data_IF_870306464981
#
_entry.id   IF_870306464981
#
_cell.length_a   1.000
_cell.length_b   1.000
_cell.length_c   1.000
_cell.angle_alpha   90.00
_cell.angle_beta   90.00
_cell.angle_gamma   90.00
#
_symmetry.space_group_name_H-M   'P 1'
#
loop_
_entity.id
_entity.type
_entity.pdbx_description
1 polymer ?
#
# COMPACT_ATOMS: atom_id res chain seq x y z
N UNK A 1 12.21 6.20 -56.62
CA UNK A 1 12.52 7.45 -55.57
C UNK A 1 12.16 7.37 -53.97
N UNK A 2 10.41 6.51 -54.05
CA UNK A 2 10.88 6.30 -52.62
C UNK A 2 11.14 5.44 -51.57
N UNK A 3 12.09 4.22 -52.00
CA UNK A 3 12.64 3.19 -51.38
C UNK A 3 13.55 4.07 -51.08
N UNK A 4 14.91 4.90 -51.82
CA UNK A 4 15.97 5.42 -51.74
C UNK A 4 15.80 6.75 -50.24
N UNK A 5 14.33 7.19 -50.54
CA UNK A 5 14.03 8.30 -49.35
C UNK A 5 14.03 7.32 -48.08
N UNK A 6 12.94 6.24 -48.02
CA UNK A 6 12.92 5.67 -46.71
C UNK A 6 14.28 5.20 -45.72
N UNK A 7 14.83 4.04 -46.88
CA UNK A 7 16.39 4.18 -46.46
C UNK A 7 17.10 5.09 -45.87
N UNK A 8 17.35 6.51 -46.29
CA UNK A 8 17.83 7.69 -46.12
C UNK A 8 16.94 8.22 -44.72
N UNK A 9 16.17 8.21 -44.83
CA UNK A 9 14.93 8.58 -43.30
C UNK A 9 15.60 7.32 -42.08
N UNK A 10 15.28 5.91 -42.87
CA UNK A 10 15.79 5.11 -41.63
C UNK A 10 17.29 5.08 -41.50
N UNK A 11 18.64 5.51 -42.03
CA UNK A 11 19.57 5.89 -41.96
C UNK A 11 19.56 6.89 -40.97
N UNK A 12 18.98 8.06 -41.07
CA UNK A 12 19.35 9.68 -40.54
C UNK A 12 18.79 8.77 -38.67
N UNK A 13 17.38 7.82 -38.45
CA UNK A 13 16.85 7.74 -37.61
C UNK A 13 17.69 6.54 -36.63
N UNK A 14 18.58 6.27 -37.81
CA UNK A 14 19.92 4.61 -36.92
C UNK A 14 21.01 5.99 -36.20
N UNK A 15 21.49 6.88 -36.92
CA UNK A 15 22.87 7.77 -36.79
C UNK A 15 22.44 8.95 -36.19
N UNK A 16 21.46 9.76 -36.61
CA UNK A 16 21.03 10.86 -35.76
C UNK A 16 19.71 10.92 -34.59
N UNK A 17 20.51 10.43 -32.79
CA UNK A 17 19.27 10.11 -32.43
C UNK A 17 19.21 8.74 -31.45
N UNK A 18 20.18 8.07 -31.70
CA UNK A 18 20.94 6.90 -30.85
C UNK A 18 21.45 7.42 -29.91
N UNK A 19 20.53 8.18 -28.61
CA UNK A 19 21.16 8.10 -27.34
C UNK A 19 21.76 6.86 -27.20
N UNK A 20 23.07 6.24 -26.93
CA UNK A 20 23.59 5.59 -26.31
C UNK A 20 22.77 5.22 -24.78
N UNK A 21 21.85 4.21 -24.75
CA UNK A 21 20.83 4.59 -23.81
C UNK A 21 21.89 4.14 -22.11
N UNK A 22 22.01 5.35 -21.90
CA UNK A 22 22.89 5.53 -20.35
C UNK A 22 21.99 4.03 -19.59
N UNK A 23 22.71 3.67 -19.14
CA UNK A 23 22.28 2.78 -18.31
C UNK A 23 21.81 2.52 -17.15
N UNK A 24 21.21 3.60 -16.59
CA UNK A 24 20.32 4.57 -15.99
C UNK A 24 19.12 4.08 -14.93
N UNK A 25 18.93 3.82 -15.84
CA UNK A 25 17.50 2.15 -15.70
C UNK A 25 18.06 1.00 -15.62
N UNK A 26 18.75 0.96 -14.69
CA UNK A 26 19.55 -0.56 -14.26
C UNK A 26 18.53 -1.65 -14.25
N UNK A 27 19.11 -3.14 -14.65
CA UNK A 27 18.19 -4.08 -14.69
C UNK A 27 17.36 -4.46 -12.52
N UNK A 28 18.27 -3.82 -12.37
CA UNK A 28 17.78 -3.42 -10.78
C UNK A 28 16.54 -2.70 -10.33
N UNK A 29 16.56 -1.66 -11.19
CA UNK A 29 15.65 -0.50 -10.74
C UNK A 29 14.33 -1.39 -11.62
N UNK A 30 14.10 -1.97 -12.66
CA UNK A 30 13.32 -2.96 -13.44
C UNK A 30 13.18 -3.85 -11.94
N UNK A 31 14.09 -4.89 -11.34
CA UNK A 31 13.64 -5.89 -10.47
C UNK A 31 12.95 -4.99 -9.51
N UNK A 32 13.17 -3.96 -9.09
CA UNK A 32 12.91 -3.34 -7.86
C UNK A 32 11.18 -2.93 -8.06
N UNK A 33 11.01 -2.79 -9.26
CA UNK A 33 9.52 -2.63 -9.50
C UNK A 33 8.91 -3.50 -9.68
N UNK A 34 9.27 -4.77 -10.08
CA UNK A 34 8.52 -6.04 -10.12
C UNK A 34 8.49 -6.81 -8.42
N UNK A 35 9.22 -6.35 -7.72
CA UNK A 35 9.07 -5.87 -6.47
C UNK A 35 7.89 -5.72 -5.75
N UNK A 36 8.07 -4.24 -5.99
CA UNK A 36 7.12 -3.16 -5.48
C UNK A 36 5.48 -4.05 -5.60
N UNK A 37 5.48 -4.29 -6.89
CA UNK A 37 4.09 -4.96 -7.27
C UNK A 37 3.62 -6.07 -6.91
N UNK A 38 4.36 -6.96 -6.15
CA UNK A 38 4.51 -7.97 -5.04
C UNK A 38 4.04 -7.81 -4.18
N UNK A 39 5.38 -6.80 -3.67
CA UNK A 39 4.60 -6.33 -2.32
C UNK A 39 3.29 -5.70 -2.11
N UNK A 40 2.77 -5.02 -3.23
CA UNK A 40 1.57 -4.17 -3.09
C UNK A 40 0.67 -5.24 -3.16
N UNK A 41 0.82 -6.52 -3.95
CA UNK A 41 -0.71 -7.74 -4.07
C UNK A 41 -0.76 -8.06 -2.27
N UNK A 42 0.81 -9.00 -1.80
CA UNK A 42 0.59 -9.72 -0.91
C UNK A 42 -0.28 -8.30 0.28
N UNK A 43 0.65 -6.88 0.66
CA UNK A 43 -0.48 -6.22 1.49
C UNK A 43 -1.32 -5.68 1.51
N UNK A 44 -2.06 -5.89 0.43
CA UNK A 44 -3.53 -5.48 0.07
C UNK A 44 -4.24 -6.44 0.49
N UNK A 45 -3.51 -8.21 0.06
CA UNK A 45 -4.73 -9.28 0.34
C UNK A 45 -4.78 -9.45 1.38
N UNK A 46 -3.76 -9.25 2.52
CA UNK A 46 -2.88 -9.08 3.96
C UNK A 46 -4.15 -8.50 4.34
N UNK A 47 -4.18 -6.88 4.13
CA UNK A 47 -4.87 -6.42 5.12
C UNK A 47 -6.03 -6.87 5.20
N UNK A 48 -6.76 -7.04 3.50
CA UNK A 48 -8.10 -7.56 3.35
C UNK A 48 -8.25 -8.38 3.71
N UNK A 49 -7.46 -9.91 4.56
CA UNK A 49 -7.91 -10.69 5.39
C UNK A 49 -8.10 -10.67 6.68
N UNK A 50 -7.07 -9.56 7.17
CA UNK A 50 -6.83 -9.44 8.79
C UNK A 50 -8.18 -8.50 9.15
N UNK A 51 -8.66 -7.45 7.82
CA UNK A 51 -9.95 -6.68 8.17
C UNK A 51 -11.14 -7.31 8.49
N UNK A 52 -11.10 -8.72 7.48
CA UNK A 52 -12.40 -9.52 7.67
C UNK A 52 -12.15 -10.49 9.08
N UNK A 53 -10.65 -10.73 10.09
CA UNK A 53 -11.10 -11.41 11.07
C UNK A 53 -11.23 -10.57 12.39
N UNK A 54 -11.22 -9.44 11.90
CA UNK A 54 -11.89 -8.35 13.26
C UNK A 54 -13.46 -8.06 13.12
N UNK A 55 -14.06 -8.00 14.37
CA UNK A 55 -15.35 -7.97 14.31
C UNK A 55 -15.90 -6.72 14.87
N UNK A 56 -14.83 -5.76 15.11
CA UNK A 56 -14.96 -4.27 15.02
C UNK A 56 -15.20 -3.73 13.67
N UNK A 57 -16.53 -2.96 13.65
CA UNK A 57 -16.86 -2.01 12.14
C UNK A 57 -15.48 -1.09 11.92
N UNK A 58 -15.08 -0.89 11.29
CA UNK A 58 -13.83 0.03 10.51
C UNK A 58 -14.59 1.33 10.91
N UNK A 59 -13.40 2.11 11.62
CA UNK A 59 -13.72 3.66 11.71
C UNK A 59 -14.12 3.85 12.85
N UNK A 60 -14.89 2.77 13.85
CA UNK A 60 -14.87 3.44 15.35
C UNK A 60 -13.63 3.77 15.90
N UNK A 61 -13.25 4.96 15.81
CA UNK A 61 -12.65 5.46 16.26
C UNK A 61 -11.94 5.87 18.03
N UNK A 62 -13.43 5.19 18.37
CA UNK A 62 -13.78 4.93 20.34
C UNK A 62 -13.92 3.58 20.31
N UNK A 63 -13.15 3.41 21.46
CA UNK A 63 -12.90 2.12 22.01
C UNK A 63 -14.47 1.71 22.96
N UNK A 64 -15.45 3.21 23.38
CA UNK A 64 -16.15 3.37 24.31
C UNK A 64 -17.69 2.93 23.06
N UNK A 65 -17.57 3.05 21.94
CA UNK A 65 -18.45 2.42 20.23
C UNK A 65 -18.65 1.37 20.28
N UNK A 66 -17.47 0.49 20.59
CA UNK A 66 -16.90 -0.87 20.40
C UNK A 66 -17.23 -1.79 21.54
N UNK A 67 -17.05 -1.06 22.62
CA UNK A 67 -17.45 -1.96 23.65
C UNK A 67 -19.19 -2.43 23.66
N UNK A 68 -19.95 -0.93 23.12
CA UNK A 68 -21.64 -1.32 23.47
C UNK A 68 -21.75 -2.28 21.49
N UNK A 69 -21.15 -3.02 20.66
CA UNK A 69 -21.48 -3.91 20.23
C UNK A 69 -20.91 -5.15 19.92
N UNK A 70 -20.01 -5.15 20.86
CA UNK A 70 -19.44 -6.68 20.72
C UNK A 70 -20.21 -8.11 21.41
N UNK A 71 -20.68 -9.03 20.76
CA UNK A 71 -21.78 -10.19 21.07
C UNK A 71 -21.30 -10.08 22.76
N UNK A 72 -20.51 -10.35 23.10
CA UNK A 72 -19.19 -11.12 23.95
C UNK A 72 -19.76 -10.21 25.21
N UNK A 73 -19.79 -9.08 25.39
CA UNK A 73 -20.22 -8.10 26.74
C UNK A 73 -21.95 -8.20 26.55
N UNK A 74 -23.01 -8.42 25.49
CA UNK A 74 -23.80 -8.77 26.05
C UNK A 74 -24.02 -9.54 26.58
N UNK A 75 -23.52 -10.88 26.43
CA UNK A 75 -23.60 -12.28 26.88
C UNK A 75 -22.83 -11.96 28.60
N UNK A 76 -21.81 -11.20 28.63
CA UNK A 76 -21.87 -11.10 30.40
C UNK A 76 -22.35 -9.97 30.78
N UNK A 77 -23.07 -9.41 30.40
CA UNK A 77 -24.20 -8.78 31.03
C UNK A 77 -25.87 -9.27 31.16
N UNK A 78 -25.76 -10.50 30.63
CA UNK A 78 -26.51 -10.91 30.42
C UNK A 78 -26.64 -12.47 31.59
N UNK A 79 -25.67 -12.68 31.51
CA UNK A 79 -25.32 -13.77 32.76
C UNK A 79 -25.58 -12.76 34.14
N UNK A 80 -24.69 -11.77 34.06
CA UNK A 80 -25.02 -11.32 35.35
C UNK A 80 -26.53 -10.88 35.94
N UNK A 81 -27.27 -10.67 35.00
CA UNK A 81 -28.44 -10.35 35.10
C UNK A 81 -29.10 -11.52 35.63
N UNK A 82 -29.13 -12.82 34.52
CA UNK A 82 -28.97 -13.71 35.24
C UNK A 82 -29.11 -14.31 36.68
N UNK A 83 -27.72 -14.12 37.17
CA UNK A 83 -27.26 -14.23 38.13
C UNK A 83 -27.95 -13.31 39.50
N UNK A 84 -28.70 -12.25 39.24
CA UNK A 84 -29.42 -11.75 40.14
C UNK A 84 -30.72 -12.16 40.53
N UNK A 85 -31.74 -12.53 39.02
CA UNK A 85 -32.96 -13.02 39.59
C UNK A 85 -32.44 -14.48 40.13
N UNK A 86 -31.76 -15.19 40.12
CA UNK A 86 -31.25 -16.67 40.80
C UNK A 86 -31.49 -16.14 42.65
N UNK A 87 -31.01 -14.91 42.76
CA UNK A 87 -30.35 -14.58 44.07
C UNK A 87 -29.26 -14.91 44.37
N UNK A 88 -28.45 -14.88 45.54
CA UNK A 88 -27.38 -15.02 45.85
C UNK A 88 -26.73 -16.11 46.78
N UNK A 89 -28.16 -16.51 46.96
CA UNK A 89 -27.87 -18.22 47.93
C UNK A 89 -27.91 -19.49 46.74
N UNK A 90 -28.28 -18.71 45.52
CA UNK A 90 -28.36 -20.18 44.33
C UNK A 90 -26.68 -20.19 43.45
N UNK A 91 -26.14 -21.51 43.99
CA UNK A 91 -25.03 -22.11 43.29
C UNK A 91 -24.93 -21.98 41.72
N UNK A 92 -25.82 -21.86 40.94
CA UNK A 92 -25.63 -21.55 39.75
C UNK A 92 -26.09 -19.88 39.62
N UNK A 93 -27.08 -18.99 40.25
CA UNK A 93 -26.55 -18.02 40.54
C UNK A 93 -24.99 -17.25 40.80
N UNK A 94 -24.25 -17.62 41.97
CA UNK A 94 -22.77 -17.41 41.97
C UNK A 94 -22.23 -17.64 40.91
N UNK A 95 -22.03 -18.94 40.55
CA UNK A 95 -21.43 -19.53 38.98
C UNK A 95 -21.67 -18.87 37.73
N UNK A 96 -22.69 -17.77 37.22
CA UNK A 96 -23.17 -17.39 36.20
C UNK A 96 -22.83 -15.72 36.64
N UNK A 97 -22.47 -15.25 38.04
CA UNK A 97 -21.61 -14.17 38.54
C UNK A 97 -20.29 -14.42 37.75
N UNK A 98 -19.52 -15.49 38.45
CA UNK A 98 -18.33 -15.88 38.02
C UNK A 98 -17.70 -15.91 36.11
N UNK A 99 -18.64 -16.56 35.55
CA UNK A 99 -19.13 -16.44 34.17
C UNK A 99 -18.68 -15.21 33.69
N UNK A 100 -19.98 -14.45 34.76
CA UNK A 100 -20.38 -12.85 33.21
C UNK A 100 -19.08 -12.02 33.55
N UNK A 101 -18.34 -12.10 34.94
CA UNK A 101 -17.05 -11.50 35.03
C UNK A 101 -15.81 -11.69 34.13
N UNK A 102 -15.35 -13.16 34.47
CA UNK A 102 -14.72 -13.55 33.14
C UNK A 102 -15.08 -13.36 31.89
N UNK A 103 -16.25 -13.51 30.94
CA UNK A 103 -16.82 -13.15 30.21
C UNK A 103 -16.48 -11.17 29.47
N UNK A 104 -16.91 -10.76 30.55
CA UNK A 104 -16.63 -9.34 30.70
C UNK A 104 -15.43 -9.06 30.53
N UNK A 105 -14.32 -9.67 31.28
CA UNK A 105 -12.43 -9.41 31.08
C UNK A 105 -12.47 -10.01 29.73
N UNK A 106 -12.78 -10.98 29.09
CA UNK A 106 -12.41 -11.37 27.93
C UNK A 106 -12.79 -10.75 26.72
N UNK A 107 -14.15 -9.72 27.08
CA UNK A 107 -15.03 -8.73 25.98
C UNK A 107 -13.55 -7.70 26.00
N UNK A 108 -13.23 -6.97 27.07
CA UNK A 108 -12.09 -6.10 27.22
C UNK A 108 -10.91 -6.33 26.35
N UNK A 109 -10.38 -7.84 26.69
CA UNK A 109 -9.29 -7.96 26.05
C UNK A 109 -9.18 -8.07 24.59
N UNK A 110 -10.39 -8.54 24.28
CA UNK A 110 -10.49 -8.87 23.04
C UNK A 110 -10.88 -7.13 21.66
N UNK A 111 -11.26 -6.10 22.57
CA UNK A 111 -11.47 -4.80 22.31
C UNK A 111 -10.47 -4.31 22.07
N UNK A 112 -9.24 -4.74 23.47
CA UNK A 112 -7.92 -4.13 23.38
C UNK A 112 -6.91 -4.44 22.02
N UNK A 113 -7.58 -6.06 21.48
CA UNK A 113 -6.76 -6.80 20.91
C UNK A 113 -7.22 -6.61 19.36
N UNK A 114 -8.04 -5.88 19.16
CA UNK A 114 -8.74 -5.61 17.89
C UNK A 114 -8.36 -4.25 17.61
N UNK A 115 -8.18 -3.40 18.18
CA UNK A 115 -7.55 -1.63 18.51
C UNK A 115 -6.30 -1.70 18.39
N UNK A 116 -5.79 -2.88 18.65
CA UNK A 116 -3.78 -2.77 18.71
C UNK A 116 -3.74 -2.77 17.42
N UNK A 117 -4.45 -3.93 16.76
CA UNK A 117 -4.08 -4.85 15.36
C UNK A 117 -4.53 -3.52 14.57
N UNK A 118 -5.68 -2.92 14.68
CA UNK A 118 -6.05 -1.97 14.00
C UNK A 118 -5.06 -1.28 13.37
N UNK A 119 -4.61 -0.55 14.72
CA UNK A 119 -4.01 0.71 14.67
C UNK A 119 -2.25 0.55 14.07
N UNK A 120 -1.85 -0.88 14.91
CA UNK A 120 -0.33 -1.04 15.02
C UNK A 120 -0.34 -2.29 12.74
N UNK A 121 -0.86 -2.67 12.44
CA UNK A 121 -0.91 -3.66 11.44
C UNK A 121 -2.12 -3.09 10.42
N UNK A 122 -3.56 -3.35 10.52
CA UNK A 122 -4.05 -2.47 9.44
C UNK A 122 -3.89 -1.27 8.52
N UNK A 123 -3.63 -0.54 9.65
CA UNK A 123 -4.05 1.26 9.08
C UNK A 123 -2.19 1.36 8.26
N UNK A 124 -1.12 0.80 8.67
CA UNK A 124 0.58 0.84 7.96
C UNK A 124 0.14 -0.20 7.34
N UNK A 125 -0.67 -0.91 7.09
CA UNK A 125 -0.77 -1.45 5.72
C UNK A 125 -1.58 -1.01 4.55
N UNK A 126 -2.20 -0.49 4.86
CA UNK A 126 -3.41 0.10 4.02
C UNK A 126 -2.69 2.04 3.60
N UNK A 127 -1.81 2.28 4.10
CA UNK A 127 -1.14 3.84 3.70
C UNK A 127 0.03 3.21 3.18
N UNK A 128 0.68 1.60 3.04
CA UNK A 128 1.80 1.37 2.62
C UNK A 128 1.07 1.35 0.60
N UNK A 129 0.09 0.41 0.91
CA UNK A 129 -0.57 0.03 -0.19
C UNK A 129 -1.19 0.81 -1.63
N UNK A 130 -2.18 2.12 -0.38
CA UNK A 130 -2.99 3.31 -1.17
C UNK A 130 -2.19 4.14 -1.23
N UNK A 131 -0.93 4.62 -0.34
CA UNK A 131 -0.22 6.09 -0.31
C UNK A 131 1.40 5.59 -0.86
N UNK A 132 2.04 5.22 -0.45
CA UNK A 132 3.85 5.21 -0.52
C UNK A 132 3.97 4.22 -1.66
N UNK A 133 3.18 3.12 -1.87
CA UNK A 133 3.46 2.56 -3.45
C UNK A 133 3.09 3.25 -4.58
N UNK A 134 1.65 3.60 -4.62
CA UNK A 134 1.57 4.52 -5.89
C UNK A 134 2.98 5.74 -5.88
N UNK A 135 3.12 6.33 -5.01
CA UNK A 135 4.21 7.61 -5.09
C UNK A 135 4.98 7.20 -5.10
N UNK A 136 5.78 6.16 -5.02
CA UNK A 136 7.14 5.44 -5.27
C UNK A 136 6.55 5.26 -7.09
N UNK A 137 5.84 4.92 -7.24
CA UNK A 137 5.26 4.13 -8.86
C UNK A 137 5.37 5.68 -9.45
N UNK A 138 5.01 6.34 -9.36
CA UNK A 138 4.97 7.78 -9.80
C UNK A 138 6.01 8.57 -10.01
N UNK A 139 6.70 8.95 -8.96
CA UNK A 139 8.09 9.46 -8.96
C UNK A 139 9.22 8.78 -9.62
N UNK A 140 9.03 7.23 -9.73
CA UNK A 140 9.63 6.85 -10.75
C UNK A 140 9.38 6.52 -12.54
N UNK A 141 8.11 6.92 -12.50
CA UNK A 141 7.74 7.36 -13.86
C UNK A 141 8.60 8.75 -14.23
N UNK A 142 8.00 9.74 -13.27
CA UNK A 142 8.99 10.59 -13.75
C UNK A 142 10.32 10.82 -13.91
N UNK A 143 11.32 9.67 -12.82
CA UNK A 143 12.39 9.92 -13.20
C UNK A 143 12.67 9.41 -14.82
N UNK A 144 12.13 8.39 -14.96
CA UNK A 144 12.22 7.74 -16.73
C UNK A 144 11.91 8.75 -17.75
N UNK A 145 11.47 9.34 -17.34
CA UNK A 145 11.22 10.62 -18.40
C UNK A 145 12.41 11.88 -18.04
N UNK A 146 12.71 12.03 -16.68
CA UNK A 146 14.03 13.08 -16.89
C UNK A 146 15.12 12.33 -17.46
N UNK A 147 15.18 10.98 -17.26
CA UNK A 147 16.34 10.20 -18.32
C UNK A 147 17.11 10.28 -19.36
N UNK A 148 14.96 10.70 -20.31
CA UNK A 148 15.20 10.02 -21.48
C UNK A 148 15.99 12.12 -21.67
N UNK A 149 14.66 12.84 -20.95
CA UNK A 149 15.11 14.51 -21.46
C UNK A 149 17.10 14.63 -21.47
N UNK A 150 17.42 14.16 -20.70
CA UNK A 150 19.27 14.12 -20.36
C UNK A 150 19.98 13.46 -21.11
N UNK A 151 19.64 12.22 -21.62
CA UNK A 151 20.01 11.74 -23.21
C UNK A 151 19.92 12.52 -24.56
N UNK A 152 18.66 12.73 -24.17
CA UNK A 152 18.43 13.78 -25.32
C UNK A 152 19.50 14.76 -25.53
N UNK A 153 19.77 15.36 -24.47
CA UNK A 153 20.62 16.61 -23.90
C UNK A 153 22.09 16.47 -24.26
N UNK A 154 22.45 15.32 -24.00
CA UNK A 154 23.88 14.78 -23.90
C UNK A 154 23.98 14.36 -25.68
N UNK A 155 23.00 13.47 -26.10
CA UNK A 155 23.28 13.39 -27.84
C UNK A 155 23.01 14.60 -28.52
N UNK A 156 22.36 15.93 -28.25
CA UNK A 156 22.60 17.00 -28.90
C UNK A 156 24.04 17.90 -28.42
N UNK A 157 24.50 17.45 -27.50
CA UNK A 157 25.82 18.31 -26.98
C UNK A 157 27.28 17.53 -27.24
N UNK A 158 27.05 16.04 -27.68
CA UNK A 158 28.21 15.37 -28.22
C UNK A 158 28.16 15.22 -29.47
N UNK A 159 27.16 16.05 -30.29
CA UNK A 159 27.21 16.01 -31.66
C UNK A 159 27.77 17.40 -32.35
N UNK A 160 28.68 17.47 -32.12
CA UNK A 160 29.73 18.81 -32.81
C UNK A 160 29.17 18.96 -34.45
N UNK A 161 29.41 17.56 -35.19
CA UNK A 161 29.14 17.57 -36.47
C UNK A 161 28.08 18.51 -36.94
N UNK A 162 26.87 18.67 -36.11
CA UNK A 162 25.58 19.21 -36.77
C UNK A 162 26.08 21.04 -36.74
N UNK A 163 26.46 21.68 -35.95
CA UNK A 163 26.56 22.68 -35.34
C UNK A 163 27.04 23.46 -36.26
N UNK A 164 28.45 22.75 -37.11
CA UNK A 164 29.24 23.38 -37.96
C UNK A 164 28.29 23.98 -39.09
N UNK A 165 27.43 23.21 -39.53
CA UNK A 165 27.15 23.20 -41.32
C UNK A 165 25.59 24.23 -41.19
N UNK A 166 25.47 24.91 -40.29
CA UNK A 166 24.32 25.73 -39.83
C UNK A 166 25.26 27.37 -39.47
N UNK A 167 26.52 27.37 -40.09
CA UNK A 167 27.13 29.18 -39.27
C UNK A 167 27.35 29.58 -40.75
N UNK A 168 26.79 29.70 -41.15
CA UNK A 168 27.10 30.68 -42.46
C UNK A 168 28.11 31.83 -42.38
N UNK A 169 29.43 31.06 -42.35
CA UNK A 169 30.74 32.37 -42.30
C UNK A 169 30.47 33.47 -43.54
N UNK A 170 30.64 34.45 -42.88
CA UNK A 170 30.99 35.78 -43.46
C UNK A 170 31.87 35.48 -44.54
#
# INVERSE_FOLDING_TARGET
MKKQFNRMRQLANQTVGRAEKTEVLSDDLLQVEKRLDLVKQVTHSTHKKLTACLQGQQGADDREKRSKKLPLTILAQCMVEGAAVLGDDSLLGKMLNLCGETEEKLAQELIQFEFQIEKDVVEPLYELAEVDIPNIQKQRKHLAKLVLDMDSARTRISCPQICTILWPKK
#
